data_IF_601615911137
#
_entry.id   IF_601615911137
#
_cell.length_a   1.000
_cell.length_b   1.000
_cell.length_c   1.000
_cell.angle_alpha   90.00
_cell.angle_beta   90.00
_cell.angle_gamma   90.00
#
_symmetry.space_group_name_H-M   'P 1'
#
loop_
_entity.id
_entity.type
_entity.pdbx_description
1 polymer ?
#
# COMPACT_ATOMS: atom_id res chain seq x y z
N UNK A 1 8.52 -25.18 -34.47
CA UNK A 1 9.73 -25.99 -34.64
C UNK A 1 10.49 -25.66 -33.34
N UNK A 2 10.56 -24.35 -32.41
CA UNK A 2 10.91 -24.23 -31.47
C UNK A 2 10.53 -24.90 -30.11
N UNK A 3 9.13 -25.46 -30.11
CA UNK A 3 8.40 -26.22 -29.08
C UNK A 3 8.93 -27.74 -28.98
N UNK A 4 8.99 -28.30 -30.09
CA UNK A 4 10.43 -29.63 -30.17
C UNK A 4 11.07 -29.80 -30.10
N UNK A 5 12.07 -28.54 -29.90
CA UNK A 5 13.29 -28.48 -29.42
C UNK A 5 13.35 -28.64 -27.93
N UNK A 6 12.41 -27.52 -27.13
CA UNK A 6 11.31 -27.73 -26.02
C UNK A 6 11.53 -29.11 -25.09
N UNK A 7 10.80 -29.65 -26.38
CA UNK A 7 10.71 -30.99 -25.90
C UNK A 7 11.02 -32.27 -25.97
N UNK A 8 12.16 -31.91 -26.46
CA UNK A 8 13.34 -32.77 -26.65
C UNK A 8 14.62 -32.05 -26.31
N UNK A 9 14.83 -31.50 -25.31
CA UNK A 9 16.10 -30.78 -25.06
C UNK A 9 17.12 -31.67 -24.04
N UNK A 10 16.84 -32.40 -23.80
CA UNK A 10 17.27 -33.38 -23.06
C UNK A 10 18.14 -34.82 -23.84
N UNK A 11 17.22 -34.81 -24.76
CA UNK A 11 17.80 -35.80 -26.19
C UNK A 11 19.02 -35.06 -27.17
N UNK A 12 18.69 -33.62 -27.18
CA UNK A 12 19.98 -32.39 -27.88
C UNK A 12 20.72 -32.53 -27.29
N UNK A 13 20.60 -32.39 -25.83
CA UNK A 13 21.99 -32.10 -25.34
C UNK A 13 22.79 -33.24 -25.25
N UNK A 14 22.04 -34.41 -24.59
CA UNK A 14 22.42 -35.67 -25.22
C UNK A 14 23.30 -36.04 -26.66
N UNK A 15 23.04 -35.68 -27.87
CA UNK A 15 23.38 -36.07 -29.09
C UNK A 15 24.48 -35.56 -28.93
N UNK A 16 24.81 -33.81 -28.40
CA UNK A 16 25.37 -32.67 -28.66
C UNK A 16 26.70 -33.19 -27.95
N UNK A 17 26.73 -33.75 -26.71
CA UNK A 17 27.61 -34.12 -26.02
C UNK A 17 28.74 -35.42 -26.03
N UNK A 18 27.45 -36.01 -27.03
CA UNK A 18 28.03 -37.60 -27.26
C UNK A 18 28.77 -37.10 -28.85
N UNK A 19 28.40 -36.36 -29.85
CA UNK A 19 29.27 -35.98 -30.73
C UNK A 19 30.02 -35.00 -30.41
N UNK A 20 30.34 -34.11 -29.54
CA UNK A 20 31.28 -33.70 -28.94
C UNK A 20 32.41 -34.37 -28.43
N UNK A 21 32.42 -35.64 -28.07
CA UNK A 21 33.02 -36.66 -27.54
C UNK A 21 33.65 -37.86 -28.53
N UNK A 22 32.80 -37.90 -29.31
CA UNK A 22 33.27 -38.99 -30.29
C UNK A 22 33.39 -37.79 -31.68
N UNK A 23 33.83 -36.68 -31.89
CA UNK A 23 34.01 -35.85 -32.96
C UNK A 23 35.69 -36.33 -32.60
N UNK A 24 36.61 -35.51 -32.12
CA UNK A 24 37.82 -36.14 -31.95
C UNK A 24 38.48 -37.54 -32.50
N UNK A 25 37.98 -38.65 -32.07
CA UNK A 25 38.14 -39.69 -32.30
C UNK A 25 37.76 -39.79 -34.14
N UNK A 26 36.47 -39.50 -33.90
CA UNK A 26 36.35 -39.81 -35.90
C UNK A 26 37.31 -39.07 -36.99
N UNK A 27 37.75 -37.90 -36.63
CA UNK A 27 38.27 -36.78 -37.08
C UNK A 27 39.76 -36.99 -37.04
N UNK A 28 40.22 -38.17 -36.45
CA UNK A 28 41.79 -38.65 -36.42
C UNK A 28 41.76 -39.75 -36.60
N UNK A 29 40.63 -40.64 -37.30
CA UNK A 29 41.01 -42.03 -38.05
C UNK A 29 41.75 -41.98 -39.52
N UNK A 30 42.37 -43.07 -39.03
CA UNK A 30 43.33 -42.73 -40.37
C UNK A 30 42.51 -43.06 -41.77
N UNK A 31 42.19 -41.99 -42.60
CA UNK A 31 40.97 -42.16 -43.80
C UNK A 31 40.41 -40.96 -44.19
N UNK A 32 40.54 -39.78 -43.67
CA UNK A 32 40.23 -38.51 -43.54
C UNK A 32 41.48 -37.76 -43.75
N UNK A 33 42.44 -37.85 -44.87
CA UNK A 33 43.79 -37.91 -45.53
C UNK A 33 43.62 -36.37 -45.98
N UNK A 34 42.89 -35.35 -46.14
CA UNK A 34 42.45 -34.10 -46.16
C UNK A 34 42.68 -33.07 -44.95
N UNK A 35 42.28 -33.66 -43.22
CA UNK A 35 42.81 -33.49 -42.32
C UNK A 35 43.68 -33.85 -41.55
N UNK A 36 44.66 -34.97 -42.16
CA UNK A 36 45.84 -35.16 -42.10
C UNK A 36 46.95 -33.88 -41.92
N UNK A 37 46.98 -33.67 -40.81
CA UNK A 37 47.65 -32.26 -40.59
C UNK A 37 49.06 -32.86 -40.04
N UNK A 38 50.07 -34.01 -40.26
CA UNK A 38 50.86 -34.61 -39.35
C UNK A 38 52.04 -33.46 -39.37
N UNK A 39 51.90 -32.14 -39.14
CA UNK A 39 52.74 -30.93 -38.88
C UNK A 39 52.35 -29.80 -38.21
N UNK A 40 51.01 -29.82 -38.06
CA UNK A 40 50.59 -28.61 -37.29
C UNK A 40 49.94 -28.91 -36.13
N UNK A 41 50.16 -28.72 -34.87
CA UNK A 41 49.62 -28.41 -33.43
C UNK A 41 49.67 -29.13 -32.58
N UNK A 42 50.05 -28.77 -31.52
CA UNK A 42 49.62 -30.20 -29.98
C UNK A 42 48.27 -30.80 -30.34
N UNK A 43 48.34 -32.13 -30.34
CA UNK A 43 46.80 -32.45 -30.05
C UNK A 43 45.72 -31.84 -29.45
N UNK A 44 46.03 -31.37 -28.44
CA UNK A 44 45.01 -30.16 -27.42
C UNK A 44 44.78 -28.70 -28.77
N UNK A 45 45.04 -28.66 -30.23
CA UNK A 45 44.49 -27.73 -30.84
C UNK A 45 43.51 -28.53 -31.89
N UNK A 46 43.55 -29.79 -31.99
CA UNK A 46 42.83 -30.10 -32.97
C UNK A 46 41.64 -30.61 -32.12
N UNK A 47 41.73 -31.33 -30.68
CA UNK A 47 40.87 -31.50 -29.86
C UNK A 47 40.15 -30.15 -29.35
N UNK A 48 40.52 -29.10 -29.37
CA UNK A 48 40.34 -27.79 -28.93
C UNK A 48 39.48 -27.17 -30.02
N UNK A 49 39.85 -26.93 -31.51
CA UNK A 49 39.41 -26.53 -32.49
C UNK A 49 38.15 -27.24 -33.00
N UNK A 50 38.21 -28.69 -33.19
CA UNK A 50 36.92 -29.39 -33.27
C UNK A 50 35.81 -29.86 -32.44
N UNK A 51 35.90 -29.26 -31.03
CA UNK A 51 34.91 -29.31 -30.02
C UNK A 51 34.56 -27.99 -29.58
N UNK A 52 35.11 -26.92 -30.12
CA UNK A 52 34.89 -25.44 -29.35
C UNK A 52 33.33 -24.99 -30.02
N UNK A 53 33.35 -25.14 -31.76
CA UNK A 53 32.08 -25.31 -32.14
C UNK A 53 30.49 -25.52 -31.56
N UNK A 54 31.08 -27.10 -31.11
CA UNK A 54 29.82 -27.97 -30.23
C UNK A 54 29.73 -27.20 -29.00
N UNK A 55 30.84 -26.87 -28.46
CA UNK A 55 30.34 -26.60 -27.06
C UNK A 55 29.78 -24.81 -26.75
N UNK A 56 30.37 -24.17 -28.10
CA UNK A 56 30.10 -22.38 -28.29
C UNK A 56 28.14 -22.71 -28.49
N UNK A 57 27.88 -24.11 -29.14
CA UNK A 57 26.56 -23.67 -29.82
C UNK A 57 25.48 -24.70 -28.40
N UNK A 58 25.93 -25.66 -27.54
CA UNK A 58 25.80 -25.92 -26.65
C UNK A 58 25.61 -24.57 -25.92
N UNK A 59 26.43 -23.76 -25.61
CA UNK A 59 26.64 -22.68 -24.37
C UNK A 59 25.27 -21.68 -24.84
N UNK A 60 24.83 -21.35 -25.98
CA UNK A 60 23.83 -21.02 -26.77
C UNK A 60 22.24 -21.72 -26.22
N UNK A 61 22.31 -22.61 -26.67
CA UNK A 61 20.97 -23.26 -26.55
C UNK A 61 20.39 -23.20 -24.73
N UNK A 62 21.83 -23.22 -23.74
CA UNK A 62 21.61 -23.54 -22.40
C UNK A 62 21.25 -22.51 -22.39
N UNK A 63 22.10 -20.79 -22.40
CA UNK A 63 21.15 -19.45 -22.19
C UNK A 63 20.07 -19.15 -23.00
N UNK A 64 19.98 -19.53 -24.04
CA UNK A 64 18.13 -19.73 -24.62
C UNK A 64 17.09 -19.56 -23.72
N UNK A 65 17.86 -21.19 -23.34
CA UNK A 65 16.74 -21.96 -22.29
C UNK A 65 16.55 -21.17 -21.37
N UNK A 66 17.65 -20.60 -20.51
CA UNK A 66 17.51 -20.15 -19.26
C UNK A 66 17.14 -19.12 -19.42
N UNK A 67 17.32 -18.20 -20.56
CA UNK A 67 16.77 -16.76 -20.67
C UNK A 67 15.40 -16.62 -20.87
N UNK A 68 14.75 -17.76 -21.37
CA UNK A 68 12.92 -18.38 -21.74
C UNK A 68 12.07 -18.06 -20.44
N UNK A 69 13.05 -19.18 -19.26
CA UNK A 69 12.89 -19.47 -18.13
C UNK A 69 12.93 -18.16 -16.93
N UNK A 70 13.93 -17.77 -17.06
CA UNK A 70 13.72 -16.42 -16.52
C UNK A 70 12.29 -14.93 -17.13
N UNK A 71 12.00 -15.16 -18.17
CA UNK A 71 11.24 -14.27 -18.74
C UNK A 71 9.51 -15.14 -18.51
N UNK A 72 9.37 -16.46 -18.04
CA UNK A 72 8.26 -16.86 -17.77
C UNK A 72 8.55 -16.26 -15.87
N UNK A 73 9.25 -17.08 -15.35
CA UNK A 73 9.74 -16.80 -14.06
C UNK A 73 8.93 -15.00 -13.41
N UNK A 74 9.86 -14.00 -14.24
CA UNK A 74 9.81 -12.84 -14.27
C UNK A 74 8.37 -12.22 -14.48
N UNK A 75 7.38 -12.87 -15.15
CA UNK A 75 5.69 -12.63 -15.78
C UNK A 75 4.73 -13.42 -14.34
N UNK A 76 5.16 -14.21 -13.92
CA UNK A 76 4.80 -14.72 -12.78
C UNK A 76 4.97 -14.17 -11.25
N UNK A 77 5.93 -13.95 -11.31
CA UNK A 77 6.75 -13.19 -10.06
C UNK A 77 6.03 -11.55 -10.20
N UNK A 78 6.09 -10.96 -11.41
CA UNK A 78 4.96 -9.76 -11.16
C UNK A 78 4.13 -9.85 -11.08
N UNK A 79 3.29 -10.90 -11.31
CA UNK A 79 1.69 -11.18 -11.05
C UNK A 79 1.46 -11.12 -9.67
N UNK A 80 2.44 -12.17 -9.49
CA UNK A 80 2.12 -12.56 -7.97
C UNK A 80 2.65 -11.40 -6.45
N UNK A 81 3.44 -10.38 -7.33
CA UNK A 81 4.07 -9.20 -6.38
C UNK A 81 2.42 -8.13 -6.36
N UNK A 82 2.03 -7.90 -7.16
CA UNK A 82 0.96 -7.29 -7.68
C UNK A 82 -0.65 -7.54 -6.77
N UNK A 83 -0.61 -9.13 -6.80
CA UNK A 83 -1.69 -9.78 -6.01
C UNK A 83 -1.54 -9.17 -4.75
N UNK A 84 -0.49 -9.36 -3.95
CA UNK A 84 0.28 -9.46 -2.90
C UNK A 84 0.23 -8.07 -2.75
N UNK A 85 0.65 -7.19 -3.06
CA UNK A 85 0.56 -6.05 -2.85
C UNK A 85 -0.97 -5.49 -3.17
N UNK A 86 -1.48 -5.85 -3.73
CA UNK A 86 -3.47 -5.10 -3.66
C UNK A 86 -3.79 -6.18 -2.16
N UNK A 87 -3.30 -7.09 -1.97
CA UNK A 87 -4.31 -8.07 -0.48
C UNK A 87 -3.51 -6.76 1.21
N UNK A 88 -2.08 -6.35 0.54
CA UNK A 88 -1.71 -5.76 1.59
C UNK A 88 -2.22 -4.26 1.82
N UNK A 89 -2.31 -3.58 0.71
CA UNK A 89 -2.92 -2.38 0.46
C UNK A 89 -4.35 -2.56 1.30
N UNK A 90 -5.09 -3.61 1.18
CA UNK A 90 -6.72 -4.00 1.44
C UNK A 90 -6.67 -4.33 3.14
N UNK A 91 -5.64 -4.83 3.44
CA UNK A 91 -5.64 -5.21 4.80
C UNK A 91 -4.87 -4.06 5.47
N UNK A 92 -3.63 -3.37 5.19
CA UNK A 92 -3.55 -1.73 5.79
C UNK A 92 -4.60 -0.76 5.91
N UNK A 93 -5.57 -0.77 5.04
CA UNK A 93 -6.92 0.05 4.56
C UNK A 93 -7.51 -0.28 6.03
N UNK A 94 -8.24 -2.22 5.96
CA UNK A 94 -9.26 -1.93 7.18
C UNK A 94 -8.29 -2.18 8.69
N UNK A 95 -7.37 -1.77 8.20
CA UNK A 95 -6.59 -2.22 10.05
C UNK A 95 -6.77 -0.07 10.27
N UNK A 96 -6.47 0.23 9.33
CA UNK A 96 -6.70 1.68 9.77
C UNK A 96 -7.87 2.13 10.22
N UNK A 97 -9.41 1.47 8.98
CA UNK A 97 -10.55 1.80 9.02
C UNK A 97 -11.01 1.44 10.13
N UNK A 98 -10.36 0.31 11.00
CA UNK A 98 -11.10 -0.38 12.18
C UNK A 98 -10.31 0.38 13.78
N UNK A 99 -9.63 0.55 13.34
CA UNK A 99 -8.34 1.96 14.49
C UNK A 99 -9.83 3.14 14.05
N UNK A 100 -9.67 3.54 13.00
CA UNK A 100 -10.63 4.92 12.99
C UNK A 100 -12.16 4.84 13.73
N UNK A 101 -12.54 3.52 13.62
CA UNK A 101 -14.13 3.26 14.14
C UNK A 101 -14.02 2.84 15.46
N UNK A 102 -12.70 2.50 16.06
CA UNK A 102 -12.43 1.98 17.16
C UNK A 102 -12.32 3.09 18.29
N UNK A 103 -11.53 4.52 17.69
CA UNK A 103 -11.48 5.66 18.24
C UNK A 103 -12.91 6.26 18.64
N UNK A 104 -13.40 6.76 17.49
CA UNK A 104 -15.23 6.92 16.92
C UNK A 104 -15.73 6.30 18.02
N UNK A 105 -15.85 5.65 18.40
CA UNK A 105 -17.02 4.65 19.15
C UNK A 105 -16.59 5.14 20.96
N UNK A 106 -15.32 4.98 20.80
CA UNK A 106 -14.93 5.06 22.31
C UNK A 106 -14.64 6.69 22.67
N UNK A 107 -14.84 7.68 21.54
CA UNK A 107 -14.79 9.07 22.04
C UNK A 107 -15.92 9.41 22.91
N UNK A 108 -15.49 9.93 23.91
CA UNK A 108 -16.55 10.62 25.34
C UNK A 108 -16.65 11.83 24.80
N UNK A 109 -17.81 12.62 24.88
CA UNK A 109 -18.63 13.87 24.93
C UNK A 109 -19.32 13.77 26.42
N UNK A 110 -18.94 14.49 27.48
CA UNK A 110 -19.62 14.98 28.83
C UNK A 110 -20.16 16.20 28.27
N UNK A 111 -21.63 16.16 28.56
CA UNK A 111 -22.26 17.37 28.86
C UNK A 111 -22.50 17.41 30.61
N UNK A 112 -21.98 18.63 31.10
CA UNK A 112 -22.91 19.12 32.54
C UNK A 112 -24.05 19.74 32.15
N UNK A 113 -25.14 19.04 32.87
CA UNK A 113 -26.00 19.77 33.61
C UNK A 113 -26.00 20.72 34.79
N UNK A 114 -26.99 21.74 34.96
CA UNK A 114 -26.72 22.35 36.01
C UNK A 114 -28.11 22.03 36.78
N UNK A 115 -28.90 21.92 36.31
CA UNK A 115 -30.50 21.75 37.20
C UNK A 115 -31.11 20.47 36.53
N UNK A 116 -31.28 19.24 36.65
CA UNK A 116 -30.36 18.95 38.11
C UNK A 116 -28.80 19.11 37.43
N UNK A 117 -28.11 19.04 38.90
CA UNK A 117 -26.50 18.87 38.72
C UNK A 117 -26.23 17.36 38.55
N UNK A 118 -26.17 17.07 36.74
CA UNK A 118 -25.89 15.71 36.55
C UNK A 118 -24.69 15.82 35.17
N UNK A 119 -23.94 14.67 35.28
CA UNK A 119 -22.74 14.65 34.42
C UNK A 119 -23.66 13.28 33.32
N UNK A 120 -23.90 13.56 31.94
CA UNK A 120 -24.06 13.17 31.11
C UNK A 120 -23.02 12.66 30.27
N UNK A 121 -22.71 11.64 30.41
CA UNK A 121 -21.18 11.21 29.68
C UNK A 121 -22.00 10.09 28.40
N UNK A 122 -21.66 10.56 27.69
CA UNK A 122 -22.24 10.39 25.95
C UNK A 122 -20.72 9.23 25.46
N UNK A 123 -21.31 7.98 24.76
CA UNK A 123 -19.56 7.37 23.79
C UNK A 123 -20.01 7.68 22.43
N UNK A 124 -18.96 7.70 21.78
CA UNK A 124 -19.29 7.77 20.01
C UNK A 124 -19.60 8.83 19.91
N UNK A 125 -18.59 9.25 18.19
CA UNK A 125 -18.40 10.52 17.55
C UNK A 125 -19.92 10.72 17.39
N UNK A 126 -20.77 10.05 16.88
CA UNK A 126 -22.44 10.38 16.63
C UNK A 126 -22.58 11.52 17.43
N UNK A 127 -22.34 11.41 19.20
CA UNK A 127 -22.71 12.30 20.19
C UNK A 127 -22.35 13.72 19.80
N UNK A 128 -21.24 13.77 19.14
CA UNK A 128 -20.79 15.50 18.99
C UNK A 128 -21.40 16.22 18.23
N UNK A 129 -23.01 15.96 17.98
CA UNK A 129 -23.74 16.67 17.62
C UNK A 129 -24.70 17.43 18.56
N UNK A 130 -24.71 16.60 20.04
CA UNK A 130 -25.10 16.57 21.22
C UNK A 130 -24.99 17.85 21.84
N UNK A 131 -23.37 18.15 21.76
CA UNK A 131 -22.54 19.23 22.18
C UNK A 131 -23.42 20.37 21.69
N UNK A 132 -24.44 20.55 20.63
CA UNK A 132 -25.81 21.67 20.48
C UNK A 132 -26.08 21.88 21.74
N UNK A 133 -26.54 21.01 22.43
CA UNK A 133 -27.62 21.02 23.79
C UNK A 133 -26.84 22.00 24.63
N UNK A 134 -25.22 21.99 24.41
CA UNK A 134 -24.94 22.84 25.87
C UNK A 134 -24.98 24.71 25.33
N UNK A 135 -25.82 24.68 24.51
CA UNK A 135 -26.25 26.28 24.11
C UNK A 135 -27.57 26.24 24.71
N UNK A 136 -28.21 25.68 25.34
CA UNK A 136 -29.27 25.81 26.64
C UNK A 136 -28.39 25.65 27.83
N UNK A 137 -29.01 26.96 28.30
CA UNK A 137 -28.39 27.96 29.93
C UNK A 137 -28.10 27.22 30.49
N UNK A 138 -28.30 25.78 30.90
CA UNK A 138 -28.25 24.74 32.05
C UNK A 138 -26.84 23.54 31.83
N UNK A 139 -27.04 23.76 30.03
CA UNK A 139 -25.68 22.79 29.98
C UNK A 139 -24.65 23.33 29.38
N UNK A 140 -23.48 22.86 29.91
CA UNK A 140 -22.11 23.15 29.27
C UNK A 140 -21.35 21.97 29.28
N UNK A 141 -19.84 22.62 28.46
CA UNK A 141 -18.79 21.47 28.61
C UNK A 141 -17.63 22.13 29.51
N UNK A 142 -17.21 21.39 30.25
CA UNK A 142 -15.80 22.24 31.06
C UNK A 142 -14.40 22.33 29.87
N UNK A 143 -13.70 23.72 29.96
CA UNK A 143 -12.75 23.41 29.54
C UNK A 143 -11.45 22.43 29.30
N UNK A 144 -11.32 21.57 30.49
CA UNK A 144 -10.48 20.25 30.63
C UNK A 144 -11.03 19.20 29.58
N UNK A 145 -12.43 19.19 29.29
CA UNK A 145 -13.31 17.90 28.70
C UNK A 145 -13.46 18.63 27.67
N UNK A 146 -13.82 19.51 26.92
CA UNK A 146 -13.47 19.79 25.72
C UNK A 146 -12.20 19.96 25.31
N UNK A 147 -10.93 19.77 25.65
CA UNK A 147 -9.82 19.89 25.45
C UNK A 147 -8.94 18.46 25.21
N UNK A 148 -9.46 17.66 26.00
CA UNK A 148 -9.73 16.04 26.34
C UNK A 148 -10.32 15.61 24.46
N UNK A 149 -11.76 16.08 24.57
CA UNK A 149 -11.99 15.26 23.43
C UNK A 149 -11.80 16.46 22.05
N UNK A 150 -10.84 17.53 22.13
CA UNK A 150 -10.38 18.16 20.63
C UNK A 150 -9.64 17.48 20.26
N UNK A 151 -8.69 17.08 21.59
CA UNK A 151 -7.01 16.19 21.21
C UNK A 151 -7.69 14.94 19.98
N UNK A 152 -8.85 14.17 21.36
CA UNK A 152 -8.75 12.60 20.42
C UNK A 152 -9.54 13.00 18.66
N UNK A 153 -10.65 14.00 18.75
CA UNK A 153 -11.23 14.43 17.51
C UNK A 153 -10.13 14.99 16.29
N UNK A 154 -8.86 15.13 16.93
CA UNK A 154 -7.45 15.39 15.78
C UNK A 154 -6.90 14.56 15.60
N UNK A 155 -6.86 13.54 16.37
CA UNK A 155 -6.09 12.37 16.21
C UNK A 155 -6.91 11.51 15.10
N UNK A 156 -8.28 11.45 15.26
CA UNK A 156 -8.95 10.58 14.47
C UNK A 156 -8.58 11.25 13.24
N UNK A 157 -8.78 12.73 13.25
CA UNK A 157 -9.41 13.50 12.06
C UNK A 157 -8.09 13.55 10.95
N UNK A 158 -6.46 13.53 12.05
CA UNK A 158 -5.46 12.98 11.07
C UNK A 158 -5.31 11.69 10.23
N UNK A 159 -5.91 10.62 11.27
CA UNK A 159 -6.51 9.55 10.72
C UNK A 159 -6.82 9.40 9.36
N UNK A 160 -7.61 9.89 9.57
CA UNK A 160 -9.16 10.11 8.28
C UNK A 160 -8.41 10.39 6.80
N UNK A 161 -7.84 11.69 7.23
CA UNK A 161 -7.02 12.05 6.04
C UNK A 161 -5.55 11.66 5.55
N UNK A 162 -4.79 10.87 6.17
CA UNK A 162 -3.96 9.98 6.19
C UNK A 162 -4.89 8.09 5.30
N UNK A 163 -5.91 7.57 5.44
CA UNK A 163 -6.53 6.85 5.37
C UNK A 163 -6.98 7.22 3.55
N UNK A 164 -7.42 8.28 3.50
CA UNK A 164 -7.65 9.23 2.25
C UNK A 164 -6.67 8.99 1.50
N UNK A 165 -5.33 9.84 1.45
CA UNK A 165 -4.60 9.36 1.28
C UNK A 165 -3.89 8.03 0.54
N UNK A 166 -3.57 7.33 1.72
CA UNK A 166 -3.21 5.50 1.13
C UNK A 166 -4.68 4.97 0.58
N UNK A 167 -5.46 5.18 0.34
CA UNK A 167 -6.90 5.25 -0.59
C UNK A 167 -6.24 5.32 -2.27
N UNK A 168 -6.04 6.95 -2.40
CA UNK A 168 -5.66 7.48 -3.48
C UNK A 168 -4.22 7.10 -3.60
N UNK A 169 -3.24 6.73 -3.32
CA UNK A 169 -1.91 6.01 -3.57
C UNK A 169 -2.21 4.99 -3.97
N UNK A 170 -2.77 4.06 -3.11
CA UNK A 170 -3.10 2.48 -3.19
C UNK A 170 -3.21 1.86 -5.29
N UNK A 171 -2.99 0.58 -5.71
CA UNK A 171 -2.79 0.59 -6.58
C UNK A 171 -4.70 -0.26 -7.19
N UNK A 172 -5.08 0.02 -6.03
CA UNK A 172 -6.52 -0.53 -6.46
C UNK A 172 -7.54 -0.36 -7.38
N UNK A 173 -8.54 -1.03 -7.65
CA UNK A 173 -9.48 -0.75 -8.42
C UNK A 173 -10.50 -0.50 -8.18
N UNK A 174 -11.29 1.07 -9.02
CA UNK A 174 -11.87 2.36 -8.73
C UNK A 174 -12.94 1.39 -7.74
N UNK A 175 -13.34 0.63 -8.28
CA UNK A 175 -14.64 -0.28 -7.43
C UNK A 175 -14.21 -0.31 -6.27
N UNK A 176 -13.35 -0.78 -6.10
CA UNK A 176 -12.15 -0.82 -4.59
C UNK A 176 -12.16 0.29 -3.65
N UNK A 177 -11.54 1.05 -4.45
CA UNK A 177 -11.67 2.27 -3.47
C UNK A 177 -12.64 3.20 -3.06
N UNK A 178 -13.68 2.99 -4.04
CA UNK A 178 -15.18 3.25 -3.39
C UNK A 178 -15.74 2.97 -2.52
N UNK A 179 -15.51 1.42 -2.27
CA UNK A 179 -16.03 0.88 -1.21
C UNK A 179 -15.16 0.69 -0.30
N UNK A 180 -14.06 1.20 0.00
CA UNK A 180 -13.38 2.24 1.70
C UNK A 180 -13.49 3.28 1.50
N UNK A 181 -13.93 4.23 0.84
CA UNK A 181 -13.87 5.19 0.48
C UNK A 181 -15.63 5.20 1.52
N UNK A 182 -16.37 4.72 1.72
CA UNK A 182 -17.85 4.92 2.00
C UNK A 182 -18.04 4.93 3.34
N UNK A 183 -17.72 4.12 4.34
CA UNK A 183 -17.61 3.88 5.63
C UNK A 183 -16.93 4.89 6.22
N UNK A 184 -15.98 5.55 5.57
CA UNK A 184 -15.00 6.31 6.44
C UNK A 184 -15.72 7.85 6.69
N UNK A 185 -16.42 8.21 5.05
CA UNK A 185 -17.11 9.46 4.61
C UNK A 185 -18.26 9.75 6.55
N UNK A 186 -19.06 8.44 6.84
CA UNK A 186 -19.99 9.06 8.10
C UNK A 186 -19.06 9.25 9.22
N UNK A 187 -17.64 8.61 9.31
CA UNK A 187 -16.83 9.30 10.39
C UNK A 187 -16.27 10.48 10.67
N UNK A 188 -15.84 10.26 9.22
CA UNK A 188 -14.94 11.99 8.84
C UNK A 188 -16.26 13.55 9.07
N UNK A 189 -17.48 13.20 9.38
CA UNK A 189 -18.67 13.96 8.74
C UNK A 189 -18.92 14.39 10.24
N UNK A 190 -19.42 13.20 11.39
CA UNK A 190 -18.86 13.55 12.49
C UNK A 190 -17.92 14.51 12.97
N UNK A 191 -16.66 13.97 13.10
CA UNK A 191 -16.14 14.46 13.38
C UNK A 191 -15.87 16.06 13.05
N UNK A 192 -16.06 16.31 11.57
CA UNK A 192 -16.17 17.33 11.24
C UNK A 192 -17.45 18.43 11.49
N UNK A 193 -18.57 17.90 12.54
CA UNK A 193 -19.26 18.37 13.08
C UNK A 193 -18.47 19.34 14.09
N UNK A 194 -17.70 18.83 15.02
CA UNK A 194 -17.37 19.65 16.27
C UNK A 194 -16.67 20.92 15.95
N UNK A 195 -16.06 20.47 14.18
CA UNK A 195 -15.00 21.55 13.58
C UNK A 195 -15.98 22.92 14.05
N UNK A 196 -16.80 23.24 13.27
CA UNK A 196 -18.03 23.61 12.82
C UNK A 196 -19.02 23.94 13.98
N UNK A 197 -19.31 23.30 14.52
CA UNK A 197 -20.09 23.92 16.14
C UNK A 197 -18.73 24.77 16.69
N UNK A 198 -17.97 24.42 16.87
CA UNK A 198 -17.00 25.58 17.72
C UNK A 198 -16.71 27.08 17.02
N UNK A 199 -16.34 26.63 15.43
CA UNK A 199 -15.89 27.92 14.71
C UNK A 199 -17.24 28.60 14.74
N UNK A 200 -19.01 28.15 14.65
CA UNK A 200 -19.70 28.70 14.82
C UNK A 200 -20.58 29.56 16.05
N UNK A 201 -19.42 29.22 16.94
CA UNK A 201 -19.88 29.44 19.01
C UNK A 201 -20.98 28.93 19.38
N UNK A 202 -21.68 27.32 18.53
CA UNK A 202 -22.80 26.93 18.97
C UNK A 202 -22.40 25.68 20.43
N UNK A 203 -21.13 25.69 21.01
CA UNK A 203 -21.19 24.99 22.04
C UNK A 203 -20.77 26.28 23.26
N UNK A 204 -21.47 25.89 24.32
CA UNK A 204 -21.32 26.32 25.88
C UNK A 204 -20.17 25.83 26.61
N UNK A 205 -18.93 26.78 26.72
CA UNK A 205 -17.55 25.47 26.98
C UNK A 205 -17.08 26.93 28.57
N UNK A 206 -17.32 26.05 29.60
CA UNK A 206 -17.23 26.83 30.52
C UNK A 206 -15.23 26.96 31.23
N UNK A 207 -14.61 27.98 31.42
CA UNK A 207 -13.66 28.30 31.52
C UNK A 207 -13.18 27.52 32.82
N UNK A 208 -11.99 26.90 33.25
CA UNK A 208 -11.44 26.80 34.44
C UNK A 208 -10.70 27.17 35.44
N UNK A 209 -10.73 27.17 36.47
CA UNK A 209 -9.70 28.25 37.08
C UNK A 209 -8.13 28.11 36.76
N UNK A 210 -7.80 27.04 35.88
CA UNK A 210 -6.36 27.70 35.06
C UNK A 210 -6.16 28.00 33.69
N UNK A 211 -7.40 28.42 33.11
CA UNK A 211 -7.35 29.05 31.61
C UNK A 211 -6.75 30.27 31.85
N UNK A 212 -5.17 30.34 31.08
CA UNK A 212 -4.47 30.86 30.37
C UNK A 212 -4.87 32.03 29.16
N UNK A 213 -6.00 31.89 28.65
CA UNK A 213 -6.37 32.45 27.37
C UNK A 213 -7.95 33.17 27.53
N UNK A 214 -7.54 34.52 26.91
CA UNK A 214 -8.78 35.11 26.98
C UNK A 214 -10.22 34.98 26.35
N UNK A 215 -9.70 33.97 24.93
CA UNK A 215 -10.64 34.06 24.02
C UNK A 215 -10.48 32.28 23.51
N UNK A 216 -11.47 31.30 24.76
CA UNK A 216 -11.57 30.13 24.42
C UNK A 216 -11.68 29.94 22.60
N UNK A 217 -11.87 30.21 22.01
CA UNK A 217 -12.25 30.24 20.63
C UNK A 217 -11.55 30.79 19.37
N UNK A 218 -10.41 31.40 19.72
CA UNK A 218 -9.61 31.71 19.33
C UNK A 218 -8.21 30.68 19.26
N UNK A 219 -8.40 29.79 20.11
CA UNK A 219 -7.29 28.49 20.33
C UNK A 219 -7.16 27.59 19.24
N UNK A 220 -8.53 27.00 18.98
CA UNK A 220 -8.55 26.21 17.96
C UNK A 220 -8.65 26.69 16.84
N UNK A 221 -9.25 28.13 16.55
CA UNK A 221 -9.90 28.46 15.03
C UNK A 221 -9.05 28.18 13.90
N UNK A 222 -7.55 28.65 13.25
CA UNK A 222 -6.86 27.92 12.79
C UNK A 222 -6.77 26.89 12.68
N UNK A 223 -6.54 25.60 13.45
CA UNK A 223 -6.55 24.25 13.32
C UNK A 223 -8.15 24.01 12.72
N UNK A 224 -8.74 24.33 13.07
CA UNK A 224 -10.25 23.70 12.74
C UNK A 224 -10.73 24.38 11.29
N UNK A 225 -10.13 25.47 10.79
CA UNK A 225 -10.26 26.26 9.51
C UNK A 225 -9.11 25.21 8.35
N UNK A 226 -8.12 25.04 8.96
CA UNK A 226 -7.16 24.23 7.99
C UNK A 226 -7.83 23.11 7.91
N UNK A 227 -7.96 21.76 8.96
CA UNK A 227 -8.80 20.38 9.12
C UNK A 227 -10.25 20.21 7.74
N UNK A 228 -10.83 21.46 7.92
CA UNK A 228 -12.13 21.48 6.88
C UNK A 228 -11.50 22.18 5.60
N UNK A 229 -10.40 22.61 5.25
CA UNK A 229 -10.35 23.04 4.09
C UNK A 229 -8.89 21.49 3.63
N UNK A 230 -7.88 20.60 4.60
CA UNK A 230 -7.64 19.63 4.02
C UNK A 230 -8.82 18.43 4.00
N UNK A 231 -9.81 18.35 4.51
CA UNK A 231 -11.12 17.50 4.20
C UNK A 231 -11.67 17.54 2.75
N UNK A 232 -11.89 18.92 2.54
CA UNK A 232 -12.42 18.94 1.02
C UNK A 232 -11.70 18.90 0.35
N UNK A 233 -10.10 19.50 0.24
CA UNK A 233 -9.46 18.78 -0.75
C UNK A 233 -9.35 17.52 -1.06
N UNK A 234 -9.19 16.68 0.04
CA UNK A 234 -8.86 14.93 -0.19
C UNK A 234 -10.44 14.90 -0.86
N UNK A 235 -11.68 15.40 -0.37
CA UNK A 235 -12.62 14.96 -1.30
C UNK A 235 -12.73 15.28 -2.73
N UNK A 236 -12.25 16.50 -3.12
CA UNK A 236 -12.02 16.87 -4.51
C UNK A 236 -10.80 15.72 -4.89
N UNK A 237 -9.98 15.52 -4.39
CA UNK A 237 -9.27 14.15 -4.97
C UNK A 237 -9.67 12.87 -5.06
N UNK A 238 -10.33 12.73 -4.17
CA UNK A 238 -11.19 11.07 -4.26
C UNK A 238 -12.36 11.29 -5.14
N UNK A 239 -13.06 12.45 -5.67
CA UNK A 239 -13.76 12.70 -6.91
C UNK A 239 -12.99 12.91 -8.54
N UNK A 240 -11.98 13.02 -7.79
CA UNK A 240 -11.32 13.13 -9.84
C UNK A 240 -10.94 11.09 -9.78
N UNK A 241 -11.32 10.78 -9.01
CA UNK A 241 -11.14 9.03 -9.18
C UNK A 241 -12.23 8.48 -9.65
N UNK A 242 -13.30 9.02 -9.14
CA UNK A 242 -14.52 8.95 -9.22
C UNK A 242 -14.98 8.85 -11.04
#
# INVERSE_FOLDING_TARGET
>A
MIEKITRNIGAIILIVVLIAIFAPIIFTLPGFECFNKTTTGQIGDTIGGTTAPFWGFLSVILLYLTFKEQRVFNHEQSNFNRSQQIANDCDLLMKIRDNISNLCNNLEVNILNLNPQKNIQLKGASHIEDLRNTTHKDNHINEDEFDKLYKNVIEIAELCLLYYNIVLQSSLEKELKEAFIQPISIQKESINRLFYLYLQKNINIIKTTASIEDDLFERYKKTNERFIERFKNAELALQNIQ
#
